data_IF_122079242017
#
_entry.id   IF_122079242017
#
_cell.length_a   1.000
_cell.length_b   1.000
_cell.length_c   1.000
_cell.angle_alpha   90.00
_cell.angle_beta   90.00
_cell.angle_gamma   90.00
#
_symmetry.space_group_name_H-M   'P 1'
#
loop_
_entity.id
_entity.type
_entity.pdbx_description
1 polymer ?
#
# COMPACT_ATOMS: atom_id res chain seq x y z
N UNK A 1 1.63 -2.85 9.33
CA UNK A 1 2.31 -4.33 9.20
C UNK A 1 3.55 -4.24 9.69
N UNK A 2 4.65 -3.56 8.95
CA UNK A 2 6.23 -3.23 9.38
C UNK A 2 6.43 -2.40 10.69
N UNK A 3 5.73 -1.94 11.11
CA UNK A 3 5.58 -1.10 12.67
C UNK A 3 5.05 -2.04 13.62
N UNK A 4 4.78 -3.36 13.17
CA UNK A 4 3.83 -4.05 14.42
C UNK A 4 2.77 -3.62 14.91
N UNK A 5 2.09 -2.85 14.45
CA UNK A 5 0.52 -2.07 15.50
C UNK A 5 0.00 -3.19 14.26
N UNK A 6 -0.04 -3.69 13.18
CA UNK A 6 -1.37 -3.97 12.79
C UNK A 6 -0.72 -5.10 12.39
N UNK A 7 -1.39 -6.72 12.85
CA UNK A 7 -1.10 -8.06 12.48
C UNK A 7 -2.15 -8.43 12.18
N UNK A 8 -3.35 -8.04 11.70
CA UNK A 8 -4.71 -9.11 11.59
C UNK A 8 -5.43 -8.56 10.32
N UNK A 9 -5.28 -8.46 9.35
CA UNK A 9 -5.60 -8.11 8.08
C UNK A 9 -6.66 -8.55 7.36
N UNK A 10 -8.39 -8.15 7.13
CA UNK A 10 -9.31 -8.70 6.21
C UNK A 10 -8.33 -8.51 5.27
N UNK A 11 -7.95 -9.33 3.92
CA UNK A 11 -7.61 -9.49 3.00
C UNK A 11 -7.77 -10.65 2.38
N UNK A 12 -8.11 -10.98 0.67
CA UNK A 12 -7.73 -11.95 0.16
C UNK A 12 -6.64 -11.81 -1.05
N UNK A 13 -5.99 -13.40 -0.64
CA UNK A 13 -4.78 -13.43 -0.75
C UNK A 13 -4.20 -13.54 -2.17
N UNK A 14 -5.52 -14.00 -2.80
CA UNK A 14 -5.30 -13.79 -4.33
C UNK A 14 -5.75 -12.62 -5.30
N UNK A 15 -5.93 -11.31 -4.67
CA UNK A 15 -6.00 -10.15 -5.05
C UNK A 15 -5.03 -9.37 -5.63
N UNK A 16 -5.01 -8.77 -6.55
CA UNK A 16 -3.64 -8.06 -7.65
C UNK A 16 -3.75 -6.80 -7.02
N UNK A 17 -2.66 -6.34 -6.52
CA UNK A 17 -2.04 -5.02 -5.57
C UNK A 17 -1.69 -4.24 -7.28
N UNK A 18 -2.23 -3.15 -7.68
CA UNK A 18 -1.97 -1.97 -8.57
C UNK A 18 -1.02 -1.26 -8.04
N UNK A 19 0.32 -1.63 -7.51
CA UNK A 19 1.36 -0.66 -6.89
C UNK A 19 2.38 0.32 -7.91
N UNK A 20 1.48 1.63 -8.15
CA UNK A 20 2.19 2.72 -8.83
C UNK A 20 3.07 3.37 -8.21
N UNK A 21 4.41 3.78 -7.93
CA UNK A 21 5.74 4.37 -7.68
C UNK A 21 4.92 5.34 -7.60
N UNK A 22 4.95 6.53 -6.21
CA UNK A 22 4.35 7.73 -5.92
C UNK A 22 4.82 9.06 -7.20
N UNK A 23 6.40 8.54 -7.49
CA UNK A 23 7.47 9.49 -8.66
C UNK A 23 6.46 9.12 -9.64
N UNK A 24 5.95 8.00 -10.58
CA UNK A 24 5.32 7.47 -11.68
C UNK A 24 4.10 8.31 -11.51
N UNK A 25 3.25 8.40 -10.32
CA UNK A 25 1.95 9.54 -10.32
C UNK A 25 2.75 10.66 -10.80
N UNK A 26 3.12 10.96 -9.99
CA UNK A 26 3.66 12.80 -9.87
C UNK A 26 3.57 13.02 -11.36
N UNK A 27 4.85 12.40 -12.28
CA UNK A 27 5.04 12.56 -13.41
C UNK A 27 4.24 12.44 -13.99
N UNK A 28 3.07 11.52 -14.05
CA UNK A 28 1.86 11.33 -15.06
C UNK A 28 1.07 12.75 -14.57
N UNK A 29 1.12 13.02 -13.75
CA UNK A 29 0.17 14.14 -13.75
C UNK A 29 0.56 15.38 -13.99
N UNK A 30 2.32 15.76 -14.29
CA UNK A 30 2.52 16.69 -14.90
C UNK A 30 2.43 16.70 -16.16
N UNK A 31 2.84 15.61 -16.58
CA UNK A 31 2.66 14.97 -18.44
C UNK A 31 0.81 15.62 -18.60
N UNK A 32 -0.02 15.06 -18.30
CA UNK A 32 -1.57 14.97 -17.79
C UNK A 32 -1.81 16.78 -18.00
N UNK A 33 -1.10 17.57 -17.04
CA UNK A 33 -1.32 19.22 -17.33
C UNK A 33 -1.16 19.66 -18.45
N UNK A 34 0.42 19.31 -18.77
CA UNK A 34 0.99 20.01 -19.87
C UNK A 34 0.42 19.55 -21.53
N UNK A 35 -0.69 18.14 -21.62
CA UNK A 35 -1.34 17.79 -22.68
C UNK A 35 -2.48 18.57 -22.79
N UNK A 36 -2.96 18.90 -21.46
CA UNK A 36 -4.58 19.89 -21.49
C UNK A 36 -3.97 20.36 -21.97
N UNK A 37 -2.88 21.51 -21.75
CA UNK A 37 -2.28 23.19 -22.15
C UNK A 37 -2.16 23.03 -23.44
N UNK A 38 -1.38 22.06 -24.02
CA UNK A 38 -1.10 22.15 -25.61
C UNK A 38 -1.90 21.45 -26.22
N UNK A 39 -2.97 20.75 -25.99
CA UNK A 39 -3.78 19.89 -27.07
C UNK A 39 -5.48 19.92 -26.44
N UNK A 40 -6.50 20.11 -27.34
CA UNK A 40 -7.60 19.99 -27.48
C UNK A 40 -7.92 18.75 -27.03
N UNK A 41 -8.86 18.43 -26.17
CA UNK A 41 -9.33 16.98 -25.44
C UNK A 41 -10.97 17.04 -25.26
N UNK A 42 -11.63 16.06 -25.40
CA UNK A 42 -12.98 15.70 -24.88
C UNK A 42 -12.88 16.23 -23.21
N UNK A 43 -14.32 16.79 -22.51
CA UNK A 43 -14.05 16.81 -21.37
C UNK A 43 -14.94 15.72 -20.69
N UNK A 44 -14.94 14.94 -19.79
CA UNK A 44 -14.07 15.33 -18.69
C UNK A 44 -12.65 14.25 -19.34
N UNK A 45 -11.61 15.00 -19.54
CA UNK A 45 -10.32 14.15 -19.68
C UNK A 45 -9.85 13.16 -18.41
N UNK A 46 -10.01 11.40 -18.60
CA UNK A 46 -9.60 11.11 -17.12
C UNK A 46 -8.15 10.23 -17.17
N UNK A 47 -7.12 9.99 -16.58
CA UNK A 47 -5.87 9.69 -16.43
C UNK A 47 -6.17 8.54 -15.46
N UNK A 48 -6.22 7.36 -15.92
CA UNK A 48 -6.05 6.13 -14.69
C UNK A 48 -4.70 5.59 -14.47
N UNK A 49 -3.66 6.83 -13.26
CA UNK A 49 -2.39 5.45 -13.36
C UNK A 49 -2.88 4.25 -12.43
N UNK A 50 -2.36 3.25 -13.59
CA UNK A 50 -2.74 1.97 -13.30
C UNK A 50 -1.70 1.11 -13.96
N UNK A 51 -1.18 -0.03 -13.66
CA UNK A 51 -0.01 -1.00 -14.17
C UNK A 51 -1.39 -1.66 -15.38
N UNK A 52 -2.07 -1.94 -15.31
CA UNK A 52 -3.53 -2.72 -16.06
C UNK A 52 -3.23 -3.86 -16.15
N UNK A 53 -2.38 -5.02 -15.29
CA UNK A 53 -2.21 -6.25 -14.98
C UNK A 53 -1.07 -6.38 -16.03
N UNK A 54 0.02 -5.27 -16.32
CA UNK A 54 1.75 -5.48 -16.77
C UNK A 54 2.23 -6.61 -15.97
N UNK A 55 1.92 -6.34 -14.62
CA UNK A 55 2.35 -7.40 -13.54
C UNK A 55 1.13 -8.22 -12.97
N UNK A 56 1.39 -9.03 -12.19
CA UNK A 56 0.66 -10.01 -10.98
C UNK A 56 1.29 -9.80 -9.93
N UNK A 57 1.04 -9.21 -8.79
CA UNK A 57 1.66 -8.82 -7.43
C UNK A 57 0.55 -9.43 -6.95
N UNK A 58 0.77 -9.79 -5.91
CA UNK A 58 -0.78 -10.44 -5.29
C UNK A 58 -0.43 -10.33 -3.55
N UNK A 59 -1.69 -9.92 -3.11
CA UNK A 59 -1.43 -9.21 -1.89
C UNK A 59 -1.37 -10.32 -1.18
N UNK A 60 -1.28 -12.02 -0.80
CA UNK A 60 -0.51 -12.61 -0.08
C UNK A 60 1.10 -12.36 -0.46
N UNK A 61 1.60 -12.41 -1.58
CA UNK A 61 2.64 -12.23 -1.76
C UNK A 61 3.66 -11.34 -1.32
N UNK A 62 3.01 -10.36 -0.78
CA UNK A 62 3.08 -9.11 -0.80
C UNK A 62 3.08 -8.76 0.93
N UNK A 63 2.44 -9.41 1.09
CA UNK A 63 2.10 -9.73 3.07
C UNK A 63 3.59 -10.44 4.10
N UNK A 64 3.72 -11.58 2.75
CA UNK A 64 5.05 -12.14 3.10
C UNK A 64 6.13 -11.56 2.73
N UNK A 65 6.74 -10.75 1.80
CA UNK A 65 7.49 -9.93 1.20
C UNK A 65 8.15 -8.91 2.56
N UNK A 66 6.90 -8.52 2.42
CA UNK A 66 6.86 -7.30 4.02
C UNK A 66 7.29 -7.83 5.19
N UNK A 67 6.44 -9.12 5.40
CA UNK A 67 6.79 -9.57 6.38
C UNK A 67 8.33 -10.27 6.75
N UNK A 68 8.79 -10.93 5.61
CA UNK A 68 10.15 -10.98 5.54
C UNK A 68 11.56 -10.09 5.77
N UNK A 69 11.20 -8.59 5.17
CA UNK A 69 11.65 -7.42 5.21
C UNK A 69 11.86 -7.02 6.50
N UNK A 70 10.56 -6.87 7.12
CA UNK A 70 10.71 -6.34 8.46
C UNK A 70 11.09 -7.47 9.84
N UNK A 71 11.56 -8.25 9.65
CA UNK A 71 12.30 -9.57 10.28
C UNK A 71 13.40 -9.33 9.60
N UNK A 72 14.06 -8.93 8.86
CA UNK A 72 15.94 -9.04 8.45
C UNK A 72 15.65 -7.40 8.74
N UNK A 73 14.99 -6.42 8.97
CA UNK A 73 15.62 -5.16 8.75
C UNK A 73 14.97 -4.33 10.35
N UNK A 74 15.61 -3.87 11.08
CA UNK A 74 14.72 -3.34 11.94
C UNK A 74 14.01 -1.68 11.91
N UNK A 75 12.81 -1.74 11.80
CA UNK A 75 12.55 -0.10 11.14
C UNK A 75 12.42 0.71 13.01
N UNK A 76 12.95 1.79 12.92
CA UNK A 76 13.00 2.47 13.68
C UNK A 76 11.75 2.93 14.40
N UNK A 77 11.42 2.69 16.18
CA UNK A 77 10.36 2.77 16.69
C UNK A 77 9.55 1.51 16.26
N UNK A 78 9.60 0.62 15.63
CA UNK A 78 8.90 -0.94 15.80
C UNK A 78 8.61 -0.86 17.12
N UNK A 79 7.19 -1.03 17.33
CA UNK A 79 6.49 -1.14 18.51
C UNK A 79 6.53 -2.93 18.74
N UNK A 80 5.80 -4.09 17.86
CA UNK A 80 6.52 -5.12 18.00
C UNK A 80 7.22 -5.56 16.95
N UNK A 81 8.00 -6.57 17.33
CA UNK A 81 8.36 -7.41 16.07
C UNK A 81 7.39 -8.31 15.66
N UNK A 82 7.03 -8.44 14.03
CA UNK A 82 5.80 -9.15 13.59
C UNK A 82 6.57 -10.03 13.08
N UNK A 83 6.57 -11.33 13.44
CA UNK A 83 7.24 -12.60 12.74
C UNK A 83 5.65 -12.97 12.08
N UNK A 84 4.45 -12.54 11.86
CA UNK A 84 3.77 -13.15 11.23
C UNK A 84 2.26 -11.96 11.05
N UNK A 85 2.19 -11.78 9.90
CA UNK A 85 0.96 -10.87 9.80
C UNK A 85 -0.22 -12.12 9.40
N UNK A 86 -1.64 -11.86 9.53
CA UNK A 86 -2.51 -12.70 9.21
C UNK A 86 -3.65 -11.98 8.45
N UNK A 87 -2.67 -12.20 6.63
CA UNK A 87 -3.71 -11.43 5.55
C UNK A 87 -4.52 -12.89 4.75
N UNK A 88 -5.80 -12.96 5.73
CA UNK A 88 -6.89 -13.86 5.01
C UNK A 88 -8.33 -13.47 4.86
N UNK A 89 -9.25 -13.64 4.15
CA UNK A 89 -10.46 -13.41 3.87
C UNK A 89 -11.43 -14.32 4.51
N UNK A 90 -11.11 -15.15 5.70
CA UNK A 90 -11.85 -15.33 6.44
C UNK A 90 -12.46 -14.56 7.78
N UNK A 91 -13.86 -14.06 7.34
CA UNK A 91 -14.01 -12.76 8.62
C UNK A 91 -14.27 -13.52 9.82
N UNK A 92 -14.71 -14.68 10.36
CA UNK A 92 -14.78 -15.33 11.49
C UNK A 92 -13.13 -15.23 12.08
N UNK A 93 -12.14 -15.66 11.82
CA UNK A 93 -10.80 -15.86 12.32
C UNK A 93 -10.46 -14.23 12.12
N UNK A 94 -10.82 -13.65 11.03
CA UNK A 94 -10.36 -11.72 11.95
C UNK A 94 -10.67 -11.68 12.66
N UNK A 95 -11.91 -11.50 13.26
CA UNK A 95 -12.52 -11.18 14.13
C UNK A 95 -12.09 -11.82 15.53
N UNK A 96 -11.94 -13.22 16.00
CA UNK A 96 -11.35 -14.04 16.85
C UNK A 96 -9.42 -13.82 16.97
N UNK A 97 -8.86 -13.31 15.76
CA UNK A 97 -7.38 -13.11 16.49
C UNK A 97 -7.67 -11.17 16.36
N UNK A 98 -8.10 -10.34 16.30
CA UNK A 98 -8.18 -9.24 16.61
C UNK A 98 -8.30 -8.72 17.85
N UNK A 99 -8.94 -9.39 18.63
CA UNK A 99 -9.37 -9.23 19.83
C UNK A 99 -7.38 -9.33 20.78
N UNK A 100 -6.93 -10.56 20.52
CA UNK A 100 -5.67 -11.27 20.85
C UNK A 100 -4.84 -10.43 20.32
N UNK A 101 -4.57 -10.44 19.55
CA UNK A 101 -3.47 -9.30 18.76
C UNK A 101 -3.42 -8.27 18.94
N UNK A 102 -4.27 -7.26 19.09
CA UNK A 102 -4.36 -5.77 18.72
C UNK A 102 -4.82 -5.35 20.28
N UNK A 103 -6.08 -5.53 20.76
CA UNK A 103 -7.02 -5.01 22.04
C UNK A 103 -6.30 -5.63 23.36
N UNK A 104 -5.79 -6.93 23.17
CA UNK A 104 -5.76 -7.58 24.74
C UNK A 104 -4.01 -6.94 25.25
N UNK A 105 -2.81 -7.18 24.38
CA UNK A 105 -1.83 -5.91 24.36
C UNK A 105 -1.71 -4.53 24.78
N UNK A 106 -2.59 -3.43 23.88
CA UNK A 106 -3.38 -2.41 23.90
C UNK A 106 -3.62 -2.13 25.32
N UNK A 107 -4.72 -2.59 25.81
CA UNK A 107 -5.34 -2.55 27.20
C UNK A 107 -4.21 -3.04 28.17
N UNK A 108 -3.56 -3.87 28.68
CA UNK A 108 -2.26 -3.87 29.42
C UNK A 108 -1.04 -3.31 29.60
N UNK A 109 -0.84 -2.17 27.86
CA UNK A 109 -0.04 -1.63 27.98
C UNK A 109 -0.61 -0.04 28.34
N UNK A 110 -1.59 0.20 27.68
CA UNK A 110 -2.59 1.54 28.09
C UNK A 110 -2.50 1.32 30.04
N UNK A 111 -3.20 0.72 30.56
CA UNK A 111 -3.00 0.13 32.15
C UNK A 111 -1.73 0.47 32.51
N UNK A 112 -0.42 -0.18 32.25
CA UNK A 112 0.28 0.42 32.74
C UNK A 112 0.74 1.77 32.69
N UNK A 113 0.33 2.37 31.34
CA UNK A 113 0.80 3.73 31.18
C UNK A 113 -0.06 4.86 32.32
N UNK A 114 -1.14 4.33 32.38
CA UNK A 114 -2.03 5.04 33.48
C UNK A 114 -1.86 4.60 34.65
N UNK A 115 -1.00 3.71 35.17
CA UNK A 115 -0.47 3.34 36.88
C UNK A 115 0.77 4.22 36.47
N UNK A 116 1.51 4.76 35.34
CA UNK A 116 2.92 5.58 35.22
C UNK A 116 2.21 6.80 35.53
N UNK A 117 0.74 7.21 35.43
CA UNK A 117 0.77 8.65 35.39
C UNK A 117 0.35 9.49 34.01
N UNK A 118 0.69 8.39 32.60
CA UNK A 118 1.03 9.01 31.61
C UNK A 118 -0.34 8.80 30.76
N UNK A 119 -0.88 9.31 29.81
CA UNK A 119 -1.83 8.91 28.83
C UNK A 119 -2.29 7.89 28.30
N UNK A 120 -3.31 7.29 27.71
CA UNK A 120 -2.80 5.76 27.10
C UNK A 120 -3.78 6.14 25.82
N UNK A 121 -2.78 5.35 24.98
CA UNK A 121 -3.11 5.62 23.51
C UNK A 121 -3.30 4.38 22.63
N UNK A 122 -2.76 3.55 23.17
CA UNK A 122 -2.80 2.29 22.58
C UNK A 122 -4.19 1.89 21.39
N UNK A 123 -4.73 1.43 22.40
CA UNK A 123 -6.48 1.28 22.46
C UNK A 123 -7.12 2.58 21.68
N UNK A 124 -6.97 3.57 21.64
CA UNK A 124 -7.41 4.33 20.45
C UNK A 124 -6.62 4.43 19.25
N UNK A 125 -5.45 4.17 19.20
CA UNK A 125 -4.99 4.06 18.27
C UNK A 125 -5.19 2.49 17.22
N UNK A 126 -5.81 1.51 17.86
CA UNK A 126 -6.49 0.01 16.92
C UNK A 126 -7.72 0.91 16.76
N UNK A 127 -8.58 1.44 17.84
CA UNK A 127 -9.80 1.54 16.93
C UNK A 127 -10.32 2.41 15.84
N UNK A 128 -9.04 3.32 15.23
CA UNK A 128 -8.16 4.40 14.60
C UNK A 128 -8.17 3.29 13.27
N UNK A 129 -7.34 2.28 13.56
CA UNK A 129 -6.73 1.34 12.78
C UNK A 129 -8.55 0.56 12.26
N UNK A 130 -8.65 0.11 13.12
CA UNK A 130 -9.78 -0.36 12.52
C UNK A 130 -11.10 0.05 11.59
N UNK A 131 -11.38 1.04 11.94
CA UNK A 131 -11.99 2.26 11.01
C UNK A 131 -11.13 2.11 9.81
N UNK A 132 -9.84 2.36 9.19
CA UNK A 132 -9.25 2.42 8.00
C UNK A 132 -9.37 0.90 7.47
N UNK A 133 -9.08 0.52 8.38
CA UNK A 133 -9.13 -1.28 7.76
C UNK A 133 -10.38 -1.15 7.19
N UNK A 134 -11.66 -1.24 7.78
CA UNK A 134 -13.27 -1.54 7.68
C UNK A 134 -13.21 -0.77 5.99
N UNK A 135 -12.89 0.35 5.77
CA UNK A 135 -13.11 1.30 5.06
C UNK A 135 -12.43 0.69 3.57
N UNK A 136 -11.24 0.28 4.00
CA UNK A 136 -10.23 0.20 3.33
C UNK A 136 -10.60 -1.73 2.11
N UNK A 137 -11.35 -2.55 3.79
CA UNK A 137 -11.67 -4.08 3.10
C UNK A 137 -12.37 -4.12 1.58
N UNK A 138 -13.26 -3.20 0.85
CA UNK A 138 -13.81 -2.86 0.02
C UNK A 138 -12.76 -3.15 -1.28
N UNK A 139 -11.63 -2.34 -1.22
CA UNK A 139 -10.88 -2.24 -2.01
C UNK A 139 -9.73 -3.83 -2.30
N UNK A 140 -8.95 -3.85 -1.04
CA UNK A 140 -8.45 -5.19 -0.72
C UNK A 140 -8.88 -6.40 -0.86
N UNK A 141 -10.18 -6.40 -0.83
CA UNK A 141 -10.66 -7.72 -1.45
C UNK A 141 -11.16 -8.08 -2.50
N UNK A 142 -11.50 -6.97 -3.15
CA UNK A 142 -11.46 -6.79 -4.87
C UNK A 142 -10.22 -6.53 -5.70
N UNK A 143 -9.96 -6.97 -6.90
CA UNK A 143 -9.63 -6.88 -8.07
C UNK A 143 -10.28 -5.88 -8.86
N UNK A 144 -9.16 -4.65 -9.51
CA UNK A 144 -9.71 -3.52 -10.59
C UNK A 144 -9.36 -3.53 -11.46
N UNK A 145 -9.68 -3.22 -12.51
CA UNK A 145 -9.59 -2.77 -14.07
C UNK A 145 -10.02 -1.47 -13.98
N UNK A 146 -8.83 -1.36 -14.64
CA UNK A 146 -8.91 0.78 -15.51
C UNK A 146 -8.37 0.22 -16.85
N UNK A 147 -9.63 1.17 -17.60
CA UNK A 147 -8.89 1.79 -18.70
C UNK A 147 -7.58 2.69 -18.56
N UNK A 148 -6.69 2.61 -19.60
CA UNK A 148 -5.30 3.32 -18.86
C UNK A 148 -4.73 4.06 -20.26
N UNK A 149 -5.89 3.73 -21.76
CA UNK A 149 -5.10 4.42 -22.83
C UNK A 149 -4.55 5.56 -22.69
N UNK A 150 -5.20 6.48 -21.78
CA UNK A 150 -4.78 8.12 -21.55
C UNK A 150 -3.38 8.09 -20.86
N UNK A 151 -3.24 7.07 -19.95
CA UNK A 151 -2.25 7.09 -19.38
C UNK A 151 -1.06 6.71 -20.10
N UNK A 152 -0.98 5.62 -21.31
CA UNK A 152 0.00 5.35 -22.43
C UNK A 152 0.51 6.42 -23.06
N UNK A 153 -0.94 6.90 -23.30
CA UNK A 153 -1.25 7.96 -24.41
C UNK A 153 -0.13 8.87 -23.87
N UNK A 154 0.09 9.56 -22.71
CA UNK A 154 0.65 10.50 -21.91
C UNK A 154 2.17 10.15 -22.33
N UNK A 155 2.69 8.59 -21.91
CA UNK A 155 4.00 8.45 -21.57
C UNK A 155 4.69 8.03 -22.89
N UNK A 156 3.70 8.50 -24.28
CA UNK A 156 4.31 8.51 -25.74
C UNK A 156 4.82 9.58 -26.04
N UNK A 157 4.19 11.18 -25.35
CA UNK A 157 3.97 12.32 -25.45
C UNK A 157 5.70 12.83 -25.16
N UNK A 158 6.57 11.82 -23.59
CA UNK A 158 7.37 12.55 -23.19
C UNK A 158 8.57 11.79 -24.70
N UNK A 159 9.74 12.97 -25.03
CA UNK A 159 10.31 12.22 -25.90
C UNK A 159 11.71 11.33 -25.43
N UNK A 160 12.24 10.60 -25.97
CA UNK A 160 13.45 10.33 -25.89
C UNK A 160 14.78 10.12 -24.95
N UNK A 161 14.78 11.68 -24.77
CA UNK A 161 15.69 12.33 -24.20
C UNK A 161 15.70 12.75 -22.73
N UNK A 162 13.59 12.80 -22.54
CA UNK A 162 13.31 13.48 -21.14
C UNK A 162 13.08 12.08 -20.57
N UNK A 163 12.72 10.93 -21.47
CA UNK A 163 12.67 9.22 -20.51
C UNK A 163 13.87 8.63 -19.14
N UNK A 164 14.72 9.39 -19.67
CA UNK A 164 15.73 9.52 -18.56
C UNK A 164 15.43 9.88 -17.04
N UNK A 165 15.34 10.78 -17.81
CA UNK A 165 14.54 11.85 -16.11
C UNK A 165 13.44 11.61 -15.67
N UNK A 166 12.49 11.29 -16.48
CA UNK A 166 10.77 11.00 -16.49
C UNK A 166 10.76 9.48 -15.83
N UNK A 167 10.48 9.33 -14.58
CA UNK A 167 10.22 7.84 -13.91
C UNK A 167 9.15 7.63 -14.78
N UNK A 168 9.00 6.35 -15.81
CA UNK A 168 7.37 5.58 -16.60
C UNK A 168 7.66 4.17 -16.06
N UNK A 169 6.44 4.48 -16.15
CA UNK A 169 5.80 2.82 -15.53
C UNK A 169 6.72 1.58 -16.06
N UNK A 170 7.44 1.71 -17.71
CA UNK A 170 8.30 0.61 -18.48
C UNK A 170 9.26 0.38 -17.58
N UNK A 171 9.88 1.68 -17.18
CA UNK A 171 11.33 2.26 -16.14
C UNK A 171 11.48 1.94 -15.42
N UNK A 172 10.13 1.76 -14.48
CA UNK A 172 10.25 1.12 -13.19
C UNK A 172 10.36 -0.20 -13.06
N UNK A 173 9.55 -0.42 -14.18
CA UNK A 173 9.88 -2.34 -14.49
C UNK A 173 11.53 -2.78 -14.24
N UNK A 174 12.16 -2.06 -14.73
CA UNK A 174 13.79 -2.65 -14.69
C UNK A 174 14.18 -2.60 -13.61
N UNK A 175 13.77 -1.35 -12.73
CA UNK A 175 14.12 -1.21 -11.30
C UNK A 175 13.25 -2.15 -10.47
N UNK A 176 14.06 -3.11 -10.05
CA UNK A 176 12.81 -4.05 -9.05
C UNK A 176 13.05 -3.67 -7.94
N UNK A 177 11.83 -2.86 -7.71
CA UNK A 177 12.02 -1.83 -6.52
C UNK A 177 11.82 -2.75 -5.29
N UNK A 178 11.68 -3.88 -5.35
CA UNK A 178 12.28 -4.84 -4.42
C UNK A 178 13.77 -5.18 -4.37
N UNK A 179 14.40 -5.37 -5.31
CA UNK A 179 16.06 -5.78 -5.38
C UNK A 179 16.91 -4.66 -5.34
N UNK A 180 16.59 -2.86 -5.03
CA UNK A 180 17.28 -2.51 -4.62
C UNK A 180 17.40 -1.74 -3.10
N UNK A 181 16.84 -2.66 -2.55
CA UNK A 181 17.03 -2.73 -1.26
C UNK A 181 18.07 -3.44 -0.81
N UNK A 182 19.44 -3.58 -1.12
CA UNK A 182 20.27 -4.48 -0.81
C UNK A 182 20.36 -2.78 0.77
N UNK A 183 20.43 -3.48 1.44
CA UNK A 183 21.15 -2.49 2.82
C UNK A 183 22.11 -3.77 3.60
#
# INVERSE_FOLDING_TARGET
>A
ISKGFLKVLPAHPKVCLDFIPADVVANAHVIAACRLATKSHPSPFIVNCSSHGSYEYRIGEHINVITEISMKNTIPHTFRYSNKCWGDNHPIKTKLLSPFEHYIPAVGLDLMLLLQGKRPRLVSLYRFLDRVVKMSTYFICNSWTYEVENFWSLQRMVNSKEKEKVVLLHSANRITVFNNFHY
#
